data_IF_842458018302
#
_entry.id   IF_842458018302
#
_cell.length_a   1.000
_cell.length_b   1.000
_cell.length_c   1.000
_cell.angle_alpha   90.00
_cell.angle_beta   90.00
_cell.angle_gamma   90.00
#
_symmetry.space_group_name_H-M   'P 1'
#
loop_
_entity.id
_entity.type
_entity.pdbx_description
1 polymer ?
#
# COMPACT_ATOMS: atom_id res chain seq x y z
N UNK A 1 16.69 15.06 -10.92
CA UNK A 1 17.30 13.58 -11.24
C UNK A 1 19.02 13.73 -11.52
N UNK A 2 19.03 12.87 -11.10
CA UNK A 2 20.79 12.60 -11.18
C UNK A 2 21.00 11.27 -11.17
N UNK A 3 22.01 10.88 -11.79
CA UNK A 3 22.35 9.03 -11.21
C UNK A 3 22.71 9.06 -9.94
N UNK A 4 22.23 8.31 -9.94
CA UNK A 4 22.61 7.70 -7.95
C UNK A 4 21.47 8.01 -7.65
N UNK A 5 20.51 8.90 -7.52
CA UNK A 5 19.57 9.00 -6.94
C UNK A 5 18.89 7.83 -7.07
N UNK A 6 17.97 7.69 -6.23
CA UNK A 6 16.92 6.38 -5.46
C UNK A 6 15.23 6.18 -5.46
N UNK A 7 14.77 5.58 -5.74
CA UNK A 7 13.26 5.64 -5.73
C UNK A 7 13.10 4.00 -5.44
N UNK A 8 12.40 4.08 -4.41
CA UNK A 8 12.23 2.60 -3.67
C UNK A 8 10.47 2.68 -3.64
N UNK A 9 9.85 1.75 -3.85
CA UNK A 9 8.33 1.05 -3.44
C UNK A 9 7.47 0.39 -2.88
N UNK A 10 6.54 0.31 -2.46
CA UNK A 10 5.63 -0.58 -2.35
C UNK A 10 4.32 -0.96 -3.10
N UNK A 11 3.70 -1.73 -3.52
CA UNK A 11 2.53 -1.37 -3.89
C UNK A 11 1.45 -2.57 -3.58
N UNK A 12 -0.10 -2.31 -3.83
CA UNK A 12 -0.82 -3.42 -3.65
C UNK A 12 -1.21 -3.88 -5.18
N UNK A 13 -1.16 -2.95 -6.09
CA UNK A 13 -1.51 -2.88 -7.80
C UNK A 13 -0.68 -1.91 -8.33
N UNK A 14 -0.26 -2.42 -9.19
CA UNK A 14 0.35 -0.86 -10.04
C UNK A 14 -0.17 -1.11 -11.46
N UNK A 15 -0.60 -0.31 -12.15
CA UNK A 15 -1.00 -0.35 -13.87
C UNK A 15 -0.50 0.57 -14.51
N UNK A 16 0.92 0.40 -15.15
CA UNK A 16 1.87 0.87 -15.64
C UNK A 16 1.83 1.56 -16.78
N UNK A 17 0.39 1.80 -17.23
CA UNK A 17 -0.34 2.86 -18.44
C UNK A 17 -0.83 4.21 -17.61
N UNK A 18 -1.11 3.89 -15.59
CA UNK A 18 -1.77 5.22 -15.13
C UNK A 18 -1.20 6.54 -15.21
N UNK A 19 -1.60 7.23 -15.84
CA UNK A 19 -1.04 8.31 -16.19
C UNK A 19 -1.11 9.42 -14.62
N UNK A 20 -0.23 9.88 -14.46
CA UNK A 20 -0.18 10.51 -12.93
C UNK A 20 -0.52 12.03 -12.97
N UNK A 21 -0.61 12.87 -14.38
CA UNK A 21 -1.48 13.82 -15.03
C UNK A 21 -2.23 13.97 -15.78
N UNK A 22 -2.95 14.83 -16.25
CA UNK A 22 -4.12 15.13 -17.36
C UNK A 22 -2.83 14.49 -18.89
N UNK A 23 -1.83 15.26 -18.82
CA UNK A 23 -1.03 15.08 -19.90
C UNK A 23 0.34 14.85 -19.48
N UNK A 24 0.50 13.95 -18.68
CA UNK A 24 1.44 13.21 -17.92
C UNK A 24 2.08 12.33 -18.16
N UNK A 25 3.57 11.96 -18.31
CA UNK A 25 3.98 10.64 -18.39
C UNK A 25 2.73 9.49 -17.50
N UNK A 26 2.80 8.24 -18.24
CA UNK A 26 2.74 6.74 -17.54
C UNK A 26 3.34 6.67 -15.95
N UNK A 27 3.07 6.18 -15.07
CA UNK A 27 3.95 5.88 -13.88
C UNK A 27 4.92 4.71 -14.51
N UNK A 28 4.57 3.89 -15.44
CA UNK A 28 5.30 2.85 -15.80
C UNK A 28 6.96 3.67 -16.92
N UNK A 29 6.53 4.30 -17.76
CA UNK A 29 7.20 5.53 -18.83
C UNK A 29 7.98 6.58 -17.83
N UNK A 30 7.51 7.05 -16.57
CA UNK A 30 8.09 7.69 -15.33
C UNK A 30 8.81 6.86 -14.83
N UNK A 31 9.57 5.84 -14.01
CA UNK A 31 10.15 4.80 -13.21
C UNK A 31 11.23 4.39 -14.71
N UNK A 32 11.06 3.58 -15.95
CA UNK A 32 11.51 3.15 -16.70
C UNK A 32 12.54 4.61 -16.90
N UNK A 33 12.16 5.43 -17.24
CA UNK A 33 12.45 6.84 -17.89
C UNK A 33 13.54 7.08 -16.84
N UNK A 34 13.29 7.11 -15.66
CA UNK A 34 14.48 7.26 -14.38
C UNK A 34 15.21 6.39 -13.98
N UNK A 35 15.53 4.78 -14.60
CA UNK A 35 15.87 3.51 -14.57
C UNK A 35 16.97 3.88 -15.46
N UNK A 36 16.54 3.94 -16.58
CA UNK A 36 17.71 4.43 -17.91
C UNK A 36 18.32 6.14 -17.63
N UNK A 37 17.77 6.73 -16.96
CA UNK A 37 18.84 7.75 -16.69
C UNK A 37 19.51 7.61 -14.91
N UNK A 38 20.21 6.33 -15.21
CA UNK A 38 20.54 6.06 -13.72
C UNK A 38 19.81 5.99 -12.80
N UNK A 39 19.03 6.50 -12.14
CA UNK A 39 18.49 6.68 -11.08
C UNK A 39 17.96 5.14 -10.69
N UNK A 40 18.34 4.43 -9.64
CA UNK A 40 17.79 3.38 -8.60
C UNK A 40 16.55 3.18 -8.47
N UNK A 41 15.90 2.52 -9.28
CA UNK A 41 14.59 1.95 -9.13
C UNK A 41 14.39 0.78 -8.32
N UNK A 42 13.17 0.66 -7.40
CA UNK A 42 13.23 -0.67 -6.62
C UNK A 42 12.02 -0.69 -6.53
N UNK A 43 11.17 -2.18 -6.51
CA UNK A 43 10.00 -2.31 -6.22
C UNK A 43 9.71 -3.49 -5.71
N UNK A 44 8.58 -3.52 -4.60
CA UNK A 44 7.96 -4.84 -4.48
C UNK A 44 6.38 -4.43 -4.56
N UNK A 45 6.24 -5.08 -5.54
CA UNK A 45 4.20 -5.42 -5.88
C UNK A 45 4.00 -6.33 -5.38
N UNK A 46 2.42 -6.57 -5.06
CA UNK A 46 2.18 -7.94 -4.30
C UNK A 46 2.00 -8.47 -5.97
N UNK A 47 1.82 -9.92 -5.73
CA UNK A 47 1.84 -10.85 -6.84
C UNK A 47 0.08 -11.14 -7.28
N UNK A 48 -0.66 -11.56 -6.04
CA UNK A 48 -1.80 -11.87 -5.93
C UNK A 48 -1.85 -13.74 -5.90
N UNK A 49 -2.85 -14.09 -5.68
CA UNK A 49 -3.04 -15.40 -5.37
C UNK A 49 -3.36 -16.03 -6.72
N UNK A 50 -3.27 -15.37 -7.62
CA UNK A 50 -3.32 -16.20 -9.24
C UNK A 50 -5.24 -15.40 -9.43
N UNK A 51 -5.57 -15.73 -10.53
CA UNK A 51 -6.52 -14.84 -11.16
C UNK A 51 -8.01 -15.37 -10.92
N UNK A 52 -8.17 -17.02 -10.20
CA UNK A 52 -8.90 -17.70 -9.87
C UNK A 52 -9.49 -17.22 -8.20
N UNK A 53 -8.43 -16.74 -7.59
CA UNK A 53 -8.71 -16.87 -5.70
C UNK A 53 -8.68 -15.02 -4.96
N UNK A 54 -8.18 -14.41 -6.42
CA UNK A 54 -7.99 -13.01 -5.85
C UNK A 54 -8.39 -11.76 -6.77
N UNK A 55 -8.93 -11.16 -6.68
CA UNK A 55 -8.85 -10.05 -8.03
C UNK A 55 -8.07 -10.33 -9.43
N UNK A 56 -8.81 -10.74 -9.98
CA UNK A 56 -8.26 -11.44 -11.19
C UNK A 56 -7.61 -10.27 -11.97
N UNK A 57 -7.60 -8.58 -11.73
CA UNK A 57 -6.74 -8.01 -13.08
C UNK A 57 -5.33 -7.75 -12.36
N UNK A 58 -5.09 -7.90 -10.64
CA UNK A 58 -3.93 -7.09 -10.10
C UNK A 58 -2.61 -7.72 -10.65
N UNK A 59 -2.38 -9.05 -10.58
CA UNK A 59 -1.01 -10.10 -11.06
C UNK A 59 -0.75 -9.49 -12.56
N UNK A 60 -1.51 -9.21 -13.47
CA UNK A 60 -1.37 -9.38 -14.68
C UNK A 60 -0.92 -7.15 -14.82
N UNK A 61 -1.75 -7.20 -13.94
CA UNK A 61 -0.82 -5.08 -14.55
C UNK A 61 0.59 -5.22 -13.51
N UNK A 62 0.86 -5.93 -12.36
CA UNK A 62 1.81 -5.82 -11.91
C UNK A 62 2.97 -6.58 -12.66
N UNK A 63 2.49 -7.64 -13.25
CA UNK A 63 4.23 -7.76 -14.25
C UNK A 63 3.75 -7.23 -15.36
N UNK A 64 3.30 -6.50 -15.84
CA UNK A 64 3.29 -6.06 -16.97
C UNK A 64 4.52 -4.41 -16.58
N UNK A 65 3.84 -3.89 -15.19
CA UNK A 65 4.81 -2.59 -14.79
C UNK A 65 5.90 -2.92 -14.21
N UNK A 66 6.24 -4.13 -13.75
CA UNK A 66 7.49 -4.97 -13.51
C UNK A 66 8.40 -5.17 -14.27
N UNK A 67 8.11 -5.63 -15.41
CA UNK A 67 8.84 -5.57 -17.00
C UNK A 67 9.62 -5.06 -17.83
N UNK A 68 8.21 -3.51 -17.91
CA UNK A 68 8.67 -2.16 -18.39
C UNK A 68 9.57 -1.85 -17.52
N UNK A 69 9.71 -1.50 -15.78
CA UNK A 69 10.85 -1.30 -15.04
C UNK A 69 12.00 -1.95 -15.32
N UNK A 70 12.10 -3.25 -15.21
CA UNK A 70 13.26 -4.67 -15.10
C UNK A 70 13.81 -3.96 -16.54
N UNK A 71 13.22 -3.97 -17.75
CA UNK A 71 13.55 -4.16 -18.72
C UNK A 71 14.54 -2.66 -19.19
N UNK A 72 14.12 -1.83 -18.48
CA UNK A 72 14.93 -0.63 -18.45
C UNK A 72 16.12 -0.05 -17.42
N UNK A 73 16.20 -1.49 -16.85
CA UNK A 73 17.35 -1.20 -15.92
C UNK A 73 16.73 -1.23 -14.70
N UNK A 74 15.48 -1.19 -13.78
CA UNK A 74 14.71 -0.92 -12.47
C UNK A 74 15.17 -2.58 -11.67
N UNK A 75 14.60 -2.84 -10.39
CA UNK A 75 14.61 -3.84 -10.00
C UNK A 75 13.01 -3.85 -9.69
N UNK A 76 11.78 -4.96 -9.93
CA UNK A 76 10.67 -4.77 -9.68
C UNK A 76 10.50 -6.12 -9.50
N UNK A 77 10.32 -6.95 -8.23
CA UNK A 77 9.92 -8.13 -7.48
C UNK A 77 8.55 -8.25 -7.64
N UNK A 78 7.77 -9.46 -7.83
CA UNK A 78 6.61 -9.55 -7.55
C UNK A 78 6.61 -10.62 -6.42
N UNK A 79 5.65 -10.02 -5.03
CA UNK A 79 6.08 -10.51 -3.62
C UNK A 79 4.83 -11.39 -3.51
N UNK A 80 5.14 -12.96 -2.92
CA UNK A 80 3.85 -13.32 -2.40
C UNK A 80 3.80 -13.91 -0.89
N UNK A 81 5.01 -13.62 -0.22
CA UNK A 81 5.26 -14.00 1.01
C UNK A 81 4.06 -13.66 1.97
N UNK A 82 3.10 -14.13 1.78
CA UNK A 82 1.90 -14.08 2.89
C UNK A 82 1.44 -14.97 3.25
N UNK A 83 0.64 -14.77 4.41
CA UNK A 83 -0.23 -15.95 4.41
C UNK A 83 -1.29 -16.52 3.36
N UNK A 84 -1.93 -17.71 3.56
CA UNK A 84 -2.68 -18.07 2.45
C UNK A 84 -4.24 -17.32 2.35
N UNK A 85 -4.50 -16.38 1.35
CA UNK A 85 -5.79 -15.46 1.21
C UNK A 85 -5.08 -13.95 2.44
N UNK A 86 -3.34 -13.75 2.22
CA UNK A 86 -3.18 -12.60 2.65
C UNK A 86 -2.73 -11.75 1.71
N UNK A 87 -2.73 -10.42 1.35
CA UNK A 87 -2.31 -9.51 0.73
C UNK A 87 -0.56 -8.83 1.25
N UNK A 88 0.04 -8.75 0.36
CA UNK A 88 1.03 -7.48 0.88
C UNK A 88 0.43 -5.97 0.25
N UNK A 89 -0.17 -5.20 1.26
CA UNK A 89 -0.76 -3.69 0.64
C UNK A 89 -0.73 -2.51 1.34
N UNK A 90 0.72 -2.44 1.99
CA UNK A 90 1.17 -1.39 1.85
C UNK A 90 1.43 -0.81 0.55
N UNK A 91 1.26 0.48 0.50
CA UNK A 91 1.24 1.36 -0.67
C UNK A 91 2.83 2.51 0.03
N UNK A 92 4.01 2.80 -0.36
CA UNK A 92 4.93 3.83 -0.18
C UNK A 92 5.41 4.00 -1.53
N UNK A 93 6.43 5.15 -1.34
CA UNK A 93 7.62 5.40 -2.35
C UNK A 93 8.50 6.15 -1.35
N UNK A 94 9.42 6.26 -1.79
CA UNK A 94 10.60 6.63 -1.42
C UNK A 94 11.38 7.27 -1.95
N UNK A 95 11.47 8.29 -1.85
CA UNK A 95 12.58 9.29 -3.03
C UNK A 95 14.02 9.46 -2.11
N UNK A 96 15.32 9.43 -2.44
CA UNK A 96 16.64 9.55 -1.97
C UNK A 96 17.27 10.71 -3.19
N UNK A 97 17.81 11.62 -2.47
CA UNK A 97 18.73 12.47 -3.78
C UNK A 97 20.08 11.86 -2.78
N UNK A 98 20.89 11.78 -3.57
CA UNK A 98 22.70 11.35 -3.46
C UNK A 98 23.51 12.14 -2.67
N UNK A 99 22.83 13.44 -3.50
CA UNK A 99 23.76 14.53 -2.85
C UNK A 99 22.98 15.30 -1.69
N UNK A 100 21.83 15.44 -1.88
CA UNK A 100 21.07 16.64 -0.82
C UNK A 100 19.96 15.47 -0.06
N UNK A 101 20.75 15.25 0.88
CA UNK A 101 19.28 14.05 1.82
C UNK A 101 18.46 15.08 2.56
N UNK A 102 18.63 16.05 2.51
CA UNK A 102 17.54 17.25 3.40
C UNK A 102 16.38 17.57 2.16
N UNK A 103 16.45 16.67 1.39
CA UNK A 103 15.39 16.49 0.03
C UNK A 103 14.37 15.20 -0.25
N UNK A 104 14.95 14.22 1.11
CA UNK A 104 14.66 12.96 0.72
C UNK A 104 13.11 12.73 1.25
N UNK A 105 12.69 12.02 0.88
CA UNK A 105 10.50 11.95 1.08
C UNK A 105 10.50 10.89 0.73
N UNK A 106 9.71 10.37 1.50
CA UNK A 106 8.68 9.34 1.51
C UNK A 106 6.95 9.71 1.61
N UNK A 107 6.30 8.75 0.74
CA UNK A 107 4.89 9.09 0.68
C UNK A 107 4.49 7.82 1.15
N UNK A 108 3.25 7.88 1.93
CA UNK A 108 2.53 6.47 2.54
C UNK A 108 0.98 6.70 3.07
N UNK A 109 0.14 5.66 2.52
CA UNK A 109 -1.35 6.34 2.14
C UNK A 109 -2.34 4.91 1.59
N UNK A 110 -3.24 5.60 1.50
CA UNK A 110 -4.30 4.38 0.20
C UNK A 110 -4.34 4.54 -0.77
N UNK A 111 -3.56 5.37 -1.48
CA UNK A 111 -3.70 5.41 -2.73
C UNK A 111 -2.14 4.43 -3.42
N UNK A 112 -2.94 3.31 -4.52
CA UNK A 112 -2.06 2.64 -5.29
C UNK A 112 -1.48 3.47 -6.58
N UNK A 113 -0.47 3.00 -7.23
CA UNK A 113 -0.09 3.81 -8.76
C UNK A 113 -0.83 2.89 -9.78
N UNK A 114 -2.67 3.07 -9.60
CA UNK A 114 -3.00 2.25 -10.36
C UNK A 114 -4.91 3.03 -10.72
N UNK A 115 -4.88 2.58 -11.97
CA UNK A 115 -6.30 3.13 -12.45
C UNK A 115 -7.58 3.39 -11.70
N UNK A 116 -8.14 4.64 -11.53
CA UNK A 116 -8.80 4.75 -10.93
C UNK A 116 -8.54 5.68 -9.35
N UNK A 117 -7.37 6.20 -9.45
CA UNK A 117 -6.80 6.49 -8.40
C UNK A 117 -6.54 8.24 -8.18
N UNK A 118 -6.36 8.62 -9.56
CA UNK A 118 -6.28 10.34 -9.93
C UNK A 118 -7.87 10.74 -10.06
N UNK A 119 -8.07 11.09 -8.88
CA UNK A 119 -9.41 12.01 -8.85
C UNK A 119 -9.18 13.40 -8.09
N UNK A 120 -9.88 14.48 -7.85
CA UNK A 120 -9.77 15.91 -7.44
C UNK A 120 -10.73 15.97 -6.40
N UNK A 121 -11.15 16.96 -5.61
CA UNK A 121 -12.02 17.33 -4.93
C UNK A 121 -13.23 17.67 -5.02
N UNK A 122 -13.39 18.10 -6.96
CA UNK A 122 -14.54 18.26 -7.09
C UNK A 122 -15.52 16.32 -7.81
N UNK A 123 -14.60 15.43 -7.52
CA UNK A 123 -15.04 13.87 -7.33
C UNK A 123 -15.25 13.22 -9.03
N UNK A 124 -15.02 14.07 -9.73
CA UNK A 124 -15.29 13.82 -11.76
C UNK A 124 -15.04 12.22 -11.67
N UNK A 125 -13.79 11.60 -10.93
CA UNK A 125 -13.40 10.39 -11.38
C UNK A 125 -12.52 10.24 -12.48
N UNK A 126 -11.95 9.72 -11.97
CA UNK A 126 -10.34 9.35 -13.37
C UNK A 126 -10.87 9.06 -14.33
N UNK A 127 -10.35 9.41 -15.61
CA UNK A 127 -10.49 9.20 -16.98
C UNK A 127 -9.97 7.60 -17.25
N UNK A 128 -9.08 7.13 -16.29
CA UNK A 128 -8.72 5.37 -16.65
C UNK A 128 -9.17 4.52 -14.96
N UNK A 129 -10.64 4.95 -15.19
CA UNK A 129 -11.64 4.18 -14.50
C UNK A 129 -11.32 2.96 -14.59
N UNK A 130 -11.34 1.88 -13.56
CA UNK A 130 -11.61 0.60 -13.01
C UNK A 130 -13.25 0.53 -13.32
N UNK A 131 -13.61 -1.00 -13.27
CA UNK A 131 -15.07 -1.62 -13.60
C UNK A 131 -15.07 -1.60 -11.82
N UNK A 132 -16.02 -0.55 -10.90
CA UNK A 132 -16.67 -0.75 -9.82
C UNK A 132 -18.37 -1.09 -10.38
N UNK A 133 -18.73 -1.21 -8.78
CA UNK A 133 -20.10 -1.08 -8.87
C UNK A 133 -20.91 0.10 -9.34
N UNK A 134 -21.63 -0.20 -10.79
CA UNK A 134 -22.39 0.32 -11.64
C UNK A 134 -22.93 1.31 -10.79
N UNK A 135 -23.50 1.83 -9.53
CA UNK A 135 -23.89 2.92 -8.57
C UNK A 135 -22.69 3.87 -8.43
N UNK A 136 -21.81 3.40 -9.18
CA UNK A 136 -20.84 4.71 -8.90
C UNK A 136 -20.60 5.36 -10.19
N UNK A 137 -21.34 4.83 -11.08
CA UNK A 137 -21.19 5.52 -12.66
C UNK A 137 -19.79 5.04 -13.31
N UNK A 138 -19.65 5.60 -14.54
CA UNK A 138 -18.66 4.91 -15.20
C UNK A 138 -17.50 5.72 -15.13
N UNK A 139 -17.18 6.69 -13.98
CA UNK A 139 -15.97 6.98 -13.45
C UNK A 139 -16.30 7.27 -11.99
N UNK A 140 -16.44 5.90 -11.43
CA UNK A 140 -16.18 6.03 -9.94
C UNK A 140 -15.27 7.33 -9.39
N UNK A 141 -16.06 8.03 -8.63
CA UNK A 141 -15.16 9.28 -7.65
C UNK A 141 -14.09 8.11 -6.70
N UNK A 142 -13.05 8.74 -6.42
CA UNK A 142 -11.99 8.12 -5.63
C UNK A 142 -11.87 9.15 -4.34
N UNK A 143 -12.15 8.61 -3.41
CA UNK A 143 -11.39 10.05 -2.01
C UNK A 143 -10.34 8.86 -1.10
N UNK A 144 -9.46 9.72 -1.35
CA UNK A 144 -8.00 8.60 -0.49
C UNK A 144 -7.62 9.82 0.42
N UNK A 145 -6.39 9.48 1.07
CA UNK A 145 -5.36 10.12 1.72
C UNK A 145 -3.89 9.43 2.10
N UNK A 146 -2.87 10.14 1.55
CA UNK A 146 -1.52 9.57 1.61
C UNK A 146 -0.68 11.23 2.12
N UNK A 147 0.07 10.55 2.53
CA UNK A 147 0.94 11.52 3.82
C UNK A 147 2.74 11.97 2.79
N UNK A 148 2.71 12.74 2.77
CA UNK A 148 4.02 13.30 2.33
C UNK A 148 4.92 13.47 3.62
N UNK A 149 6.07 12.54 3.90
CA UNK A 149 6.49 12.46 4.91
C UNK A 149 7.88 12.89 4.54
N UNK A 150 8.79 13.85 5.40
CA UNK A 150 10.10 14.32 5.55
C UNK A 150 10.74 13.97 6.55
N UNK A 151 12.38 14.09 7.20
CA UNK A 151 13.07 14.18 7.93
C UNK A 151 13.27 12.90 8.23
N UNK A 152 13.86 12.64 9.62
CA UNK A 152 14.29 10.87 10.02
C UNK A 152 13.63 9.71 9.37
N UNK A 153 11.87 9.90 9.33
CA UNK A 153 10.59 8.77 9.28
C UNK A 153 11.14 8.25 8.18
N UNK A 154 11.84 9.00 6.94
CA UNK A 154 12.35 8.73 5.61
C UNK A 154 13.07 7.20 5.92
N UNK A 155 13.54 7.48 6.99
CA UNK A 155 14.62 6.13 6.69
C UNK A 155 14.26 5.18 7.20
N UNK A 156 12.68 5.03 8.46
CA UNK A 156 12.00 4.30 8.95
C UNK A 156 11.02 3.57 8.00
N UNK A 157 10.68 4.32 7.20
CA UNK A 157 10.00 4.08 5.46
C UNK A 157 10.90 3.05 4.59
N UNK A 158 12.10 3.32 4.92
CA UNK A 158 13.04 2.26 3.91
C UNK A 158 13.55 1.40 4.72
N UNK A 159 13.62 1.17 6.33
CA UNK A 159 13.79 0.03 6.88
C UNK A 159 12.92 -0.75 6.79
N UNK A 160 11.25 -0.79 6.56
CA UNK A 160 10.28 -1.38 6.16
C UNK A 160 10.28 -1.73 4.86
N UNK A 161 11.20 -1.34 3.58
CA UNK A 161 11.26 -1.90 2.39
C UNK A 161 12.60 -2.57 2.43
N UNK A 162 13.76 -2.40 2.92
CA UNK A 162 14.86 -2.93 3.09
C UNK A 162 15.02 -4.69 3.83
N UNK A 163 13.53 -4.69 4.94
CA UNK A 163 13.38 -5.84 5.68
C UNK A 163 12.99 -6.70 4.93
N UNK A 164 11.57 -6.20 4.09
CA UNK A 164 10.90 -7.33 3.13
C UNK A 164 11.86 -7.91 1.46
N UNK A 165 12.74 -6.68 1.55
CA UNK A 165 13.59 -6.96 0.12
C UNK A 165 14.70 -7.76 0.59
N UNK A 166 15.16 -8.23 1.93
CA UNK A 166 16.07 -8.86 2.36
C UNK A 166 15.90 -10.15 2.69
N UNK A 167 14.18 -10.07 3.00
CA UNK A 167 13.55 -11.75 3.24
C UNK A 167 13.81 -12.85 2.38
N UNK A 168 15.13 -13.51 3.09
CA UNK A 168 15.74 -14.41 2.25
C UNK A 168 14.70 -15.70 1.73
N UNK A 169 13.34 -15.83 2.40
CA UNK A 169 12.56 -16.74 1.76
C UNK A 169 12.29 -16.34 0.40
N UNK A 170 11.83 -17.34 -0.67
CA UNK A 170 11.51 -17.41 -1.84
C UNK A 170 10.13 -15.97 -2.15
N UNK A 171 10.41 -15.70 -2.98
CA UNK A 171 9.09 -14.14 -3.42
C UNK A 171 7.86 -15.01 -3.76
N UNK A 172 7.29 -16.62 -4.10
CA UNK A 172 6.40 -17.52 -4.58
C UNK A 172 6.81 -18.55 -3.85
N UNK A 173 5.29 -19.25 -3.52
CA UNK A 173 4.87 -20.45 -2.90
C UNK A 173 5.39 -21.33 -4.39
N UNK A 174 6.66 -22.35 -3.59
CA UNK A 174 7.06 -23.36 -4.83
C UNK A 174 5.71 -24.47 -5.44
N UNK A 175 5.72 -24.05 -6.67
CA UNK A 175 4.35 -25.03 -7.46
C UNK A 175 5.03 -25.07 -8.79
N UNK A 176 4.86 -26.73 -8.96
CA UNK A 176 5.89 -27.72 -10.07
C UNK A 176 5.64 -26.33 -11.49
N UNK A 177 4.32 -26.45 -11.61
CA UNK A 177 3.78 -25.89 -12.70
C UNK A 177 4.39 -24.53 -13.20
N UNK A 178 4.00 -24.00 -11.76
CA UNK A 178 4.26 -22.28 -12.03
C UNK A 178 6.15 -22.36 -12.26
N UNK A 179 6.91 -23.09 -11.67
CA UNK A 179 8.11 -22.87 -12.54
C UNK A 179 8.52 -23.15 -13.57
N UNK A 180 7.90 -23.74 -14.28
CA UNK A 180 8.06 -24.14 -16.14
C UNK A 180 7.86 -22.50 -16.61
N UNK A 181 6.44 -21.88 -16.23
CA UNK A 181 5.55 -20.77 -17.13
C UNK A 181 6.95 -19.30 -16.65
N UNK A 182 7.71 -19.52 -15.00
CA UNK A 182 7.91 -18.51 -14.75
C UNK A 182 9.72 -18.88 -15.51
N UNK A 183 9.83 -19.46 -16.14
CA UNK A 183 11.58 -20.17 -16.21
C UNK A 183 11.61 -19.11 -18.09
N UNK A 184 10.05 -19.03 -18.80
CA UNK A 184 9.84 -18.12 -19.81
C UNK A 184 9.43 -17.37 -19.66
N UNK A 185 9.31 -16.04 -18.62
CA UNK A 185 9.14 -14.85 -17.97
C UNK A 185 10.49 -14.31 -17.63
N UNK A 186 11.26 -13.85 -18.30
CA UNK A 186 12.52 -12.81 -18.03
C UNK A 186 12.63 -11.70 -16.77
N UNK A 187 11.54 -12.33 -15.52
CA UNK A 187 11.70 -11.67 -14.17
C UNK A 187 12.64 -12.21 -13.50
N UNK A 188 13.30 -11.16 -12.70
CA UNK A 188 14.18 -11.58 -11.34
C UNK A 188 13.45 -12.11 -10.21
N UNK A 189 14.35 -13.32 -10.01
CA UNK A 189 14.24 -14.15 -8.78
C UNK A 189 14.46 -13.64 -7.46
N UNK A 190 15.71 -12.98 -8.02
CA UNK A 190 16.40 -13.12 -5.98
C UNK A 190 16.53 -11.78 -6.09
N UNK A 191 16.43 -10.60 -5.09
CA UNK A 191 16.65 -9.20 -5.44
C UNK A 191 18.06 -9.16 -4.88
N UNK A 192 19.04 -7.98 -5.93
CA UNK A 192 19.77 -7.70 -5.61
C UNK A 192 20.43 -6.99 -4.81
N UNK A 193 21.61 -6.70 -3.50
CA UNK A 193 21.80 -6.82 -2.35
C UNK A 193 21.29 -5.07 -2.40
N UNK A 194 20.72 -4.54 -1.39
CA UNK A 194 20.74 -2.89 -1.41
C UNK A 194 21.43 -2.49 -1.38
N UNK A 195 22.08 -1.16 -2.05
CA UNK A 195 23.12 0.17 -1.57
C UNK A 195 23.32 -0.01 -0.35
N UNK A 196 24.26 0.70 0.37
CA UNK A 196 24.65 1.09 1.47
C UNK A 196 23.85 1.98 1.74
N UNK A 197 22.85 2.02 2.93
CA UNK A 197 21.90 3.27 3.29
C UNK A 197 22.82 4.23 3.53
N UNK A 198 22.08 5.22 3.23
CA UNK A 198 22.68 6.57 3.22
C UNK A 198 21.91 7.19 4.76
N UNK A 199 22.96 7.57 5.66
CA UNK A 199 22.40 7.90 6.60
C UNK A 199 21.01 9.08 6.74
N UNK A 200 20.14 8.78 7.95
CA UNK A 200 18.87 9.04 8.20
C UNK A 200 18.76 10.80 7.60
N UNK A 201 17.69 11.54 6.68
CA UNK A 201 17.93 12.73 6.47
C UNK A 201 17.65 13.71 7.91
N UNK A 202 18.27 15.12 8.06
CA UNK A 202 17.66 15.60 8.86
C UNK A 202 16.25 15.84 9.56
N UNK A 203 16.41 16.42 10.64
CA UNK A 203 15.52 16.85 11.41
C UNK A 203 14.21 17.62 10.38
N UNK A 204 12.92 17.83 9.96
CA UNK A 204 12.20 18.45 8.90
C UNK A 204 10.57 18.76 9.63
N UNK A 205 10.68 19.62 9.88
CA UNK A 205 9.18 20.38 11.01
C UNK A 205 9.10 19.73 12.51
N UNK A 206 8.20 20.48 12.93
CA UNK A 206 8.05 20.01 14.62
C UNK A 206 7.08 19.25 14.79
N UNK A 207 6.59 18.18 13.81
CA UNK A 207 6.13 16.76 14.22
C UNK A 207 6.62 15.83 14.49
N UNK A 208 6.34 15.13 15.65
CA UNK A 208 6.83 13.71 15.99
C UNK A 208 5.89 12.58 15.07
N UNK A 209 6.82 12.09 14.64
CA UNK A 209 6.48 10.82 13.65
C UNK A 209 6.51 9.68 14.06
N UNK A 210 5.56 8.24 13.92
CA UNK A 210 5.99 6.86 14.36
C UNK A 210 5.80 6.11 13.13
N UNK A 211 6.01 5.20 12.83
CA UNK A 211 6.05 4.52 11.49
C UNK A 211 5.63 3.19 12.33
N UNK A 212 3.99 2.99 11.94
CA UNK A 212 3.66 1.73 12.41
C UNK A 212 3.25 0.71 10.85
N UNK A 213 3.17 -0.32 11.17
CA UNK A 213 2.85 -1.92 10.38
C UNK A 213 2.34 -2.77 10.93
N UNK A 214 1.70 -3.86 9.85
CA UNK A 214 0.75 -4.95 10.39
C UNK A 214 1.44 -6.03 9.17
N UNK A 215 2.00 -6.87 10.26
CA UNK A 215 2.72 -8.74 9.30
C UNK A 215 1.80 -9.15 9.96
N UNK A 216 1.07 -10.25 9.04
CA UNK A 216 0.68 -11.71 9.60
C UNK A 216 1.75 -12.70 9.80
N UNK A 217 1.07 -13.54 10.90
CA UNK A 217 1.82 -14.41 11.12
C UNK A 217 1.90 -15.06 10.08
N UNK A 218 2.95 -15.81 9.73
CA UNK A 218 3.28 -16.97 7.95
C UNK A 218 4.08 -17.76 8.86
N UNK A 219 3.57 -19.19 7.64
CA UNK A 219 5.34 -20.13 7.89
C UNK A 219 5.62 -20.56 6.59
N UNK A 220 7.17 -19.73 6.26
CA UNK A 220 8.27 -19.79 7.27
C UNK A 220 8.12 -18.30 7.70
N UNK A 221 8.50 -17.96 9.31
CA UNK A 221 7.92 -16.69 10.11
C UNK A 221 9.03 -15.78 8.91
N UNK A 222 8.52 -14.21 8.81
CA UNK A 222 8.96 -13.22 8.59
C UNK A 222 10.29 -13.00 9.65
N UNK A 223 11.46 -13.15 9.24
CA UNK A 223 13.35 -13.11 9.96
C UNK A 223 12.92 -11.35 10.87
N UNK A 224 12.19 -10.55 10.13
CA UNK A 224 11.88 -9.05 11.23
C UNK A 224 10.48 -8.68 11.95
N UNK A 225 9.98 -10.13 11.59
CA UNK A 225 8.47 -10.34 12.10
C UNK A 225 7.88 -11.71 12.70
N UNK A 226 8.98 -12.21 13.59
CA UNK A 226 9.31 -13.88 14.28
C UNK A 226 7.46 -14.64 14.46
N UNK A 227 7.10 -12.85 15.31
CA UNK A 227 5.59 -13.44 15.70
C UNK A 227 4.59 -12.47 15.05
N UNK A 228 4.64 -11.97 13.95
CA UNK A 228 4.01 -10.82 13.50
C UNK A 228 4.24 -9.68 13.80
N UNK A 229 3.54 -8.76 13.33
CA UNK A 229 3.12 -7.14 13.92
C UNK A 229 2.14 -6.97 13.64
N UNK A 230 1.39 -6.03 15.03
CA UNK A 230 -0.08 -5.34 15.33
C UNK A 230 0.04 -4.15 15.40
N UNK A 231 1.26 -2.85 15.26
CA UNK A 231 1.47 -1.72 15.95
C UNK A 231 0.22 -1.01 15.56
N UNK A 232 -0.09 -1.27 14.56
CA UNK A 232 -1.19 -0.28 13.85
C UNK A 232 -2.64 -0.74 14.75
N UNK A 233 -2.91 -1.81 14.92
CA UNK A 233 -4.13 -1.78 15.64
C UNK A 233 -3.50 -1.02 17.44
N UNK A 234 -2.28 -1.23 17.21
CA UNK A 234 -2.05 -0.63 19.19
C UNK A 234 -2.26 0.16 18.89
N UNK A 235 -1.61 1.31 18.17
CA UNK A 235 -1.72 2.53 18.01
C UNK A 235 -3.54 3.15 17.41
N UNK A 236 -4.21 2.21 17.17
CA UNK A 236 -5.44 3.18 17.35
C UNK A 236 -6.39 2.79 18.61
N UNK A 237 -5.81 1.55 19.17
CA UNK A 237 -6.13 1.26 20.28
C UNK A 237 -6.11 2.41 22.00
N UNK A 238 -4.51 2.55 21.63
CA UNK A 238 -4.26 3.95 22.15
C UNK A 238 -4.77 5.46 21.89
N UNK A 239 -4.71 5.62 21.11
CA UNK A 239 -6.05 6.32 20.33
C UNK A 239 -6.86 7.17 20.82
N UNK A 240 -7.78 5.63 20.66
CA UNK A 240 -9.25 5.80 21.55
C UNK A 240 -9.76 5.88 22.65
N UNK A 241 -8.37 5.44 23.40
CA UNK A 241 -8.23 5.08 25.03
C UNK A 241 -7.63 6.58 25.64
N UNK A 242 -7.27 7.60 24.36
CA UNK A 242 -7.01 9.08 24.72
C UNK A 242 -7.68 10.82 24.07
N UNK A 243 -8.97 9.56 23.36
CA UNK A 243 -9.62 10.37 22.84
C UNK A 243 -10.19 10.91 23.63
N UNK A 244 -10.82 12.71 23.77
CA UNK A 244 -11.66 13.42 24.67
C UNK A 244 -12.82 14.27 24.01
N UNK A 245 -12.52 15.00 22.53
CA UNK A 245 -13.53 15.75 22.08
C UNK A 245 -14.12 15.06 20.68
N UNK A 246 -13.20 14.74 19.63
CA UNK A 246 -13.60 14.06 18.35
C UNK A 246 -12.92 12.76 18.19
N UNK A 247 -13.54 11.65 17.57
CA UNK A 247 -12.82 10.95 16.90
C UNK A 247 -13.65 11.11 15.13
N UNK A 248 -12.50 11.22 14.44
CA UNK A 248 -12.58 11.34 12.51
C UNK A 248 -12.37 10.59 12.35
N UNK A 249 -12.95 9.24 11.58
CA UNK A 249 -12.56 8.32 10.73
C UNK A 249 -13.02 8.20 9.51
N UNK A 250 -12.10 7.96 8.87
CA UNK A 250 -12.29 7.81 6.87
C UNK A 250 -11.76 6.87 6.95
N UNK A 251 -12.68 5.54 6.56
CA UNK A 251 -11.94 3.85 6.58
C UNK A 251 -12.78 3.75 5.34
N UNK A 252 -12.64 2.58 4.31
CA UNK A 252 -12.73 1.50 3.17
C UNK A 252 -13.57 0.42 3.82
N UNK A 253 -13.09 0.24 4.71
CA UNK A 253 -14.17 -0.76 5.72
C UNK A 253 -14.23 -0.54 7.76
N UNK A 254 -15.30 -0.29 7.84
CA UNK A 254 -15.61 -0.29 9.47
C UNK A 254 -16.47 -1.65 9.72
N UNK A 255 -15.42 -2.75 9.64
CA UNK A 255 -15.69 -3.97 10.20
C UNK A 255 -15.48 -4.46 11.49
N UNK A 256 -14.35 -4.25 12.05
CA UNK A 256 -13.77 -4.69 12.98
C UNK A 256 -14.13 -4.69 14.75
N UNK A 257 -14.44 -5.25 14.51
CA UNK A 257 -15.40 -5.56 16.62
C UNK A 257 -14.26 -4.63 17.33
N UNK A 258 -13.01 -4.92 17.00
CA UNK A 258 -11.70 -4.24 18.03
C UNK A 258 -11.92 -3.13 17.47
N UNK A 259 -11.83 -2.37 16.45
CA UNK A 259 -12.06 -0.62 16.43
C UNK A 259 -12.91 -0.56 17.23
N UNK A 260 -14.52 -0.70 16.45
CA UNK A 260 -15.78 -0.99 17.11
C UNK A 260 -16.11 -0.54 18.37
N UNK A 261 -15.66 -1.85 19.13
CA UNK A 261 -15.60 -1.45 20.77
C UNK A 261 -14.47 -0.88 21.54
N UNK A 262 -13.19 -0.35 20.57
CA UNK A 262 -12.34 0.48 20.91
C UNK A 262 -13.30 1.92 21.00
N UNK A 263 -13.84 2.19 20.43
CA UNK A 263 -14.61 3.67 19.80
C UNK A 263 -15.82 3.65 21.02
N UNK A 264 -16.87 2.39 21.10
CA UNK A 264 -17.28 2.13 22.06
C UNK A 264 -16.79 2.71 23.66
N UNK A 265 -16.26 2.31 23.97
CA UNK A 265 -15.33 2.16 25.07
C UNK A 265 -14.90 3.79 25.03
N UNK A 266 -14.26 4.74 24.19
CA UNK A 266 -13.99 5.62 24.15
C UNK A 266 -15.72 6.84 24.82
N UNK A 267 -16.54 6.31 24.15
CA UNK A 267 -17.94 7.05 24.22
C UNK A 267 -17.98 6.74 25.52
N UNK A 268 -18.00 5.25 26.37
CA UNK A 268 -18.41 5.46 27.87
C UNK A 268 -17.60 6.13 28.31
N UNK A 269 -16.50 6.50 28.32
CA UNK A 269 -15.54 6.92 29.47
C UNK A 269 -15.90 8.65 29.16
N UNK A 270 -16.30 8.96 27.69
CA UNK A 270 -16.53 10.80 27.85
C UNK A 270 -17.79 10.67 27.00
N UNK A 271 -18.75 10.89 28.00
CA UNK A 271 -19.94 11.52 27.10
C UNK A 271 -20.28 12.42 25.83
N UNK A 272 -19.19 13.64 26.21
CA UNK A 272 -19.12 14.72 25.27
C UNK A 272 -18.16 14.13 23.68
N UNK A 273 -18.02 13.15 23.77
CA UNK A 273 -17.12 12.64 22.76
C UNK A 273 -17.80 12.69 21.36
N UNK A 274 -17.61 12.92 20.33
CA UNK A 274 -18.49 13.29 19.22
C UNK A 274 -17.64 12.17 18.31
N UNK A 275 -18.12 11.32 17.77
CA UNK A 275 -17.32 10.64 16.72
C UNK A 275 -18.31 10.50 15.18
N UNK A 276 -17.33 11.07 14.41
CA UNK A 276 -17.73 10.93 12.84
C UNK A 276 -16.89 9.91 12.51
N UNK A 277 -17.90 9.18 11.59
CA UNK A 277 -17.22 7.57 10.66
C UNK A 277 -17.98 7.72 9.36
N UNK A 278 -16.85 8.23 8.31
CA UNK A 278 -17.14 8.14 6.85
C UNK A 278 -16.69 6.72 5.98
N UNK A 279 -17.24 6.15 5.20
CA UNK A 279 -17.52 5.10 4.72
C UNK A 279 -18.18 4.72 3.59
N UNK A 280 -17.54 4.21 2.36
CA UNK A 280 -18.35 4.25 1.29
C UNK A 280 -19.52 3.38 1.47
N UNK A 281 -20.68 3.98 0.81
CA UNK A 281 -22.12 3.91 0.89
C UNK A 281 -22.25 1.82 0.55
N UNK A 282 -21.55 1.43 -0.43
CA UNK A 282 -21.53 0.39 -1.09
C UNK A 282 -19.70 -0.23 -1.62
N UNK A 283 -19.59 -1.44 -1.48
CA UNK A 283 -18.46 -1.98 -1.81
C UNK A 283 -18.09 -1.53 -2.56
N UNK A 284 -16.40 -1.81 -2.73
CA UNK A 284 -15.86 -1.79 -4.45
C UNK A 284 -16.37 -2.84 -4.84
N UNK A 285 -16.30 -3.72 -4.93
CA UNK A 285 -17.08 -5.03 -5.60
C UNK A 285 -17.88 -5.83 -4.48
N UNK A 286 -19.03 -5.92 -4.99
CA UNK A 286 -20.45 -6.28 -4.82
C UNK A 286 -21.18 -7.33 -4.99
N UNK A 287 -19.92 -8.35 -5.25
CA UNK A 287 -19.89 -9.76 -5.87
C UNK A 287 -20.59 -10.77 -5.09
N UNK A 288 -21.15 -11.71 -5.04
CA UNK A 288 -21.69 -13.10 -4.23
C UNK A 288 -20.67 -13.21 -3.26
N UNK A 289 -19.88 -12.87 -3.13
CA UNK A 289 -18.76 -13.85 -2.30
C UNK A 289 -18.01 -12.39 -1.35
N UNK A 290 -17.87 -11.13 -1.83
CA UNK A 290 -17.45 -10.30 -0.96
C UNK A 290 -18.34 -9.29 -0.47
N UNK A 291 -19.46 -8.90 -1.47
CA UNK A 291 -20.42 -8.15 -1.05
C UNK A 291 -21.19 -8.32 0.46
N UNK A 292 -21.61 -9.47 0.98
CA UNK A 292 -22.57 -10.15 1.78
C UNK A 292 -22.01 -9.92 3.18
N UNK A 293 -20.49 -10.48 3.38
CA UNK A 293 -20.11 -10.56 4.38
C UNK A 293 -19.44 -9.06 5.06
N UNK A 294 -19.52 -8.06 3.91
CA UNK A 294 -18.90 -6.69 3.97
C UNK A 294 -19.83 -5.87 4.75
N UNK A 295 -21.16 -5.96 4.19
CA UNK A 295 -22.76 -5.20 4.27
C UNK A 295 -22.83 -5.59 6.11
N UNK A 296 -22.41 -7.36 6.14
CA UNK A 296 -23.09 -7.48 7.43
C UNK A 296 -22.24 -6.94 8.92
N UNK A 297 -20.67 -7.17 8.39
CA UNK A 297 -19.59 -6.53 9.60
C UNK A 297 -19.87 -4.80 9.50
N UNK A 298 -20.49 -4.14 8.66
CA UNK A 298 -20.69 -2.55 8.60
C UNK A 298 -22.01 -2.66 9.85
N UNK A 299 -22.91 -3.48 9.40
CA UNK A 299 -24.27 -3.30 10.06
C UNK A 299 -23.88 -3.59 11.94
N UNK A 300 -22.94 -4.45 11.71
CA UNK A 300 -22.93 -4.91 13.68
C UNK A 300 -22.03 -3.76 13.87
N UNK A 301 -20.97 -3.10 13.24
CA UNK A 301 -19.80 -2.14 13.37
C UNK A 301 -20.82 -1.19 14.07
N UNK A 302 -22.02 -0.45 12.67
CA UNK A 302 -22.97 0.62 13.41
C UNK A 302 -23.31 0.37 14.83
N UNK A 303 -24.51 -1.01 14.50
CA UNK A 303 -25.31 -1.10 15.88
C UNK A 303 -24.68 -1.44 17.26
N UNK A 304 -23.14 -1.24 17.16
CA UNK A 304 -22.22 -1.56 17.95
C UNK A 304 -21.69 0.13 18.85
N UNK A 305 -22.43 1.12 18.19
CA UNK A 305 -22.01 2.06 18.16
C UNK A 305 -22.80 2.87 18.47
N UNK A 306 -24.38 2.62 18.69
CA UNK A 306 -25.67 3.29 18.62
C UNK A 306 -25.97 2.79 20.28
#
# INVERSE_FOLDING_TARGET
>A
RHAGDRVWFTDWRGDADESLLVDGPSIGDLLAGLARAGVEVRGLVWRSHGERVSAPMSGRSNELLGRQINDAGGEVLLDQRVRLFGSHHQKFFVIRHRDDPSRDVAFVGGLDLCHSRRDDADHAGDPQAVTMDSRYGKRPPWHDAALELRGPVVADVLAVFAERWNDPHPLDRRTPYRMLLQRLARMPRHPKPLPTTAPPPPPAGPHAVQLLRTYGVKRPPFPFAPAGERSVARAYAKAFARARSLIYIEDQYLWSTEVAAGIAGALERNPELTVIAVVPRYPASDGPLAGPPSRIGQLRAIRMLR
#
